data_IF_570402958201
#
_entry.id   IF_570402958201
#
_cell.length_a   1.000
_cell.length_b   1.000
_cell.length_c   1.000
_cell.angle_alpha   90.00
_cell.angle_beta   90.00
_cell.angle_gamma   90.00
#
_symmetry.space_group_name_H-M   'P 1'
#
loop_
_entity.id
_entity.type
_entity.pdbx_description
1 polymer ?
#
# COMPACT_ATOMS: atom_id res chain seq x y z
N UNK A 1 -1.85 32.25 1.96
CA UNK A 1 -1.46 31.11 2.08
C UNK A 1 -1.83 30.31 2.15
N UNK A 2 -2.15 28.84 1.24
CA UNK A 2 -2.97 28.03 1.26
C UNK A 2 -2.43 26.92 2.78
N UNK A 3 -3.42 27.01 3.27
CA UNK A 3 -2.82 25.98 4.50
C UNK A 3 -2.99 24.28 3.37
N UNK A 4 -1.35 23.93 4.21
CA UNK A 4 -1.82 22.38 3.66
C UNK A 4 -2.36 21.42 3.69
N UNK A 5 -3.95 21.07 2.89
CA UNK A 5 -4.40 19.55 4.05
C UNK A 5 -3.30 18.73 3.39
N UNK A 6 -3.48 18.07 4.68
CA UNK A 6 -2.92 16.46 4.66
C UNK A 6 -3.77 15.43 4.86
N UNK A 7 -4.70 14.84 3.84
CA UNK A 7 -4.69 13.72 4.20
C UNK A 7 -3.92 12.41 4.19
N UNK A 8 -4.89 11.78 5.21
CA UNK A 8 -4.10 10.36 5.77
C UNK A 8 -4.20 9.39 4.80
N UNK A 9 -3.61 8.57 3.97
CA UNK A 9 -3.13 7.70 2.98
C UNK A 9 -4.02 6.24 3.27
N UNK A 10 -4.54 6.60 4.61
CA UNK A 10 -5.08 5.40 4.91
C UNK A 10 -6.57 5.66 5.04
N UNK A 11 -7.07 6.13 6.30
CA UNK A 11 -8.86 6.47 6.52
C UNK A 11 -9.00 7.87 5.51
N UNK A 12 -8.02 8.14 4.78
CA UNK A 12 -8.21 9.18 3.91
C UNK A 12 -9.62 10.72 4.58
N UNK A 13 -8.85 10.94 5.75
CA UNK A 13 -9.13 12.19 6.84
C UNK A 13 -8.26 13.12 7.32
N UNK A 14 -8.53 13.92 7.80
CA UNK A 14 -7.41 15.53 7.58
C UNK A 14 -6.60 14.80 8.90
N UNK A 15 -5.27 14.91 8.63
CA UNK A 15 -4.22 14.56 9.51
C UNK A 15 -3.81 15.93 10.73
N UNK A 16 -4.67 17.14 10.44
CA UNK A 16 -4.37 18.36 11.37
C UNK A 16 -3.06 18.61 10.85
N UNK A 17 -2.15 18.69 9.86
CA UNK A 17 -1.59 18.97 9.35
C UNK A 17 0.35 18.06 9.19
N UNK A 18 -0.40 16.98 9.91
CA UNK A 18 1.27 15.50 9.58
C UNK A 18 1.29 15.50 8.60
N UNK A 19 2.03 14.68 7.90
CA UNK A 19 2.01 14.00 6.81
C UNK A 19 2.09 12.73 6.99
N UNK A 20 1.69 11.76 6.11
CA UNK A 20 1.83 10.35 6.00
C UNK A 20 0.54 9.63 7.15
N UNK A 21 0.46 8.45 7.73
CA UNK A 21 -0.24 7.99 8.49
C UNK A 21 -0.70 8.42 9.84
N UNK A 22 -2.25 9.06 9.88
CA UNK A 22 -2.53 9.67 11.11
C UNK A 22 -2.33 8.46 12.33
N UNK A 23 -2.21 8.75 13.64
CA UNK A 23 -2.15 7.74 14.57
C UNK A 23 -3.24 6.63 14.71
N UNK A 24 -4.51 7.35 14.48
CA UNK A 24 -5.77 5.75 14.18
C UNK A 24 -5.39 5.09 13.08
N UNK A 25 -4.36 5.46 12.20
CA UNK A 25 -4.39 4.47 11.19
C UNK A 25 -3.19 3.45 11.16
N UNK A 26 -2.24 3.85 11.77
CA UNK A 26 -0.87 3.19 12.17
C UNK A 26 -1.56 2.20 13.26
N UNK A 27 -2.75 3.26 14.51
CA UNK A 27 -3.00 1.53 15.23
C UNK A 27 -3.48 0.36 14.23
N UNK A 28 -4.37 0.75 13.69
CA UNK A 28 -4.84 -0.60 12.69
C UNK A 28 -4.35 -1.38 11.40
N UNK A 29 -3.07 -0.31 10.74
CA UNK A 29 -1.87 -0.65 10.44
C UNK A 29 -0.73 -2.14 10.52
N UNK A 30 -0.56 -1.05 11.84
CA UNK A 30 0.73 -1.58 12.36
C UNK A 30 0.57 -1.90 13.89
N UNK A 31 -0.39 -2.02 14.56
CA UNK A 31 -0.67 -2.10 16.09
C UNK A 31 0.02 -0.81 16.71
N UNK A 32 0.16 0.31 15.71
CA UNK A 32 0.54 1.51 16.07
C UNK A 32 1.98 2.18 16.11
N UNK A 33 2.78 1.13 15.57
CA UNK A 33 3.99 1.02 14.68
C UNK A 33 4.20 2.18 13.86
N UNK A 34 5.14 2.93 13.77
CA UNK A 34 5.55 4.05 12.55
C UNK A 34 6.10 3.23 11.53
N UNK A 35 4.90 3.64 10.63
CA UNK A 35 5.76 3.08 8.96
C UNK A 35 5.91 4.74 7.90
N UNK A 36 6.29 4.60 7.18
CA UNK A 36 6.31 5.62 6.43
C UNK A 36 5.97 5.20 5.31
N UNK A 37 4.74 5.97 4.40
CA UNK A 37 3.88 6.23 3.31
C UNK A 37 4.92 6.13 2.12
N UNK A 38 6.09 6.30 2.31
CA UNK A 38 7.47 6.12 0.87
C UNK A 38 7.91 4.44 0.88
N UNK A 39 7.78 3.78 -0.10
CA UNK A 39 8.43 2.77 -0.37
C UNK A 39 9.69 3.16 -0.79
N UNK A 40 10.53 2.24 -0.59
CA UNK A 40 12.22 2.63 -0.73
C UNK A 40 12.63 1.99 -2.38
N UNK A 41 11.48 2.18 -3.06
CA UNK A 41 11.66 1.69 -4.55
C UNK A 41 11.03 2.35 -5.71
N UNK A 42 11.90 2.97 -6.41
CA UNK A 42 10.71 3.30 -8.00
C UNK A 42 10.33 2.38 -8.42
N UNK A 43 8.77 3.38 -9.68
CA UNK A 43 8.10 2.42 -9.89
C UNK A 43 9.18 1.69 -11.25
N UNK A 44 8.32 0.87 -11.70
CA UNK A 44 8.58 -0.28 -12.14
C UNK A 44 8.65 -0.18 -13.50
N UNK A 45 8.58 0.81 -14.15
CA UNK A 45 9.13 1.10 -15.55
C UNK A 45 10.66 0.73 -15.70
N UNK A 46 11.41 1.08 -14.78
CA UNK A 46 12.70 0.54 -14.89
C UNK A 46 13.64 -1.05 -14.81
N UNK A 47 14.39 -1.61 -15.74
CA UNK A 47 14.46 -2.67 -15.69
C UNK A 47 15.19 -3.22 -14.56
N UNK A 48 15.74 -2.57 -13.88
CA UNK A 48 16.45 -2.79 -12.08
C UNK A 48 15.02 -2.83 -11.20
N UNK A 49 14.00 -2.87 -11.14
CA UNK A 49 12.88 -3.30 -10.02
C UNK A 49 12.26 -4.22 -10.86
N UNK A 50 12.47 -4.90 -12.07
CA UNK A 50 11.91 -5.99 -12.55
C UNK A 50 12.50 -7.31 -12.03
N UNK A 51 14.24 -7.12 -11.69
CA UNK A 51 14.79 -8.61 -11.21
C UNK A 51 14.61 -8.03 -9.46
N UNK A 52 14.57 -7.01 -8.47
CA UNK A 52 13.75 -7.33 -7.38
C UNK A 52 12.80 -7.93 -7.10
N UNK A 53 11.85 -7.88 -7.67
CA UNK A 53 10.30 -8.52 -8.20
C UNK A 53 10.49 -9.59 -7.91
N UNK A 54 10.53 -9.56 -9.31
CA UNK A 54 10.57 -11.28 -10.49
C UNK A 54 11.04 -12.62 -9.57
N UNK A 55 12.30 -12.20 -8.41
CA UNK A 55 13.23 -13.11 -8.10
C UNK A 55 12.19 -13.35 -6.42
N UNK A 56 11.17 -12.31 -6.17
CA UNK A 56 10.19 -12.41 -4.98
C UNK A 56 8.66 -12.95 -5.62
N UNK A 57 8.55 -12.45 -6.71
CA UNK A 57 7.42 -13.06 -7.92
C UNK A 57 6.82 -14.58 -7.46
N UNK A 58 8.26 -15.29 -7.50
CA UNK A 58 7.77 -17.20 -7.30
C UNK A 58 7.03 -17.19 -5.90
N UNK A 59 6.13 -16.45 -4.91
CA UNK A 59 6.00 -16.58 -4.30
C UNK A 59 4.47 -16.21 -3.37
N UNK A 60 4.06 -15.59 -4.68
CA UNK A 60 2.71 -14.69 -4.49
C UNK A 60 1.88 -15.94 -5.35
N UNK A 61 0.94 -16.54 -4.81
CA UNK A 61 -0.28 -17.04 -5.00
C UNK A 61 -0.90 -16.01 -6.35
N UNK A 62 -0.69 -16.41 -7.67
CA UNK A 62 -1.71 -15.59 -8.33
C UNK A 62 -2.44 -15.97 -8.92
N UNK A 63 -3.68 -15.72 -8.26
CA UNK A 63 -5.36 -16.27 -8.83
C UNK A 63 -5.45 -14.76 -8.56
N UNK A 64 -5.89 -14.33 -10.13
CA UNK A 64 -6.21 -13.26 -10.67
C UNK A 64 -5.21 -12.66 -11.66
N UNK A 65 -5.65 -12.06 -12.55
CA UNK A 65 -4.76 -10.77 -13.26
C UNK A 65 -3.83 -9.79 -12.96
N UNK A 66 -3.78 -8.90 -11.82
CA UNK A 66 -3.33 -8.11 -10.74
C UNK A 66 -1.83 -9.41 -9.88
N UNK A 67 -0.80 -8.27 -10.71
CA UNK A 67 0.35 -8.48 -9.61
C UNK A 67 0.12 -8.04 -8.42
N UNK A 68 0.72 -8.86 -7.04
CA UNK A 68 0.98 -9.05 -6.02
C UNK A 68 2.15 -9.26 -5.22
N UNK A 69 2.65 -8.35 -4.51
CA UNK A 69 3.88 -8.22 -3.87
C UNK A 69 3.70 -8.44 -2.23
N UNK A 70 4.13 -9.29 -1.56
CA UNK A 70 4.85 -9.57 -0.05
C UNK A 70 5.15 -8.37 0.26
N UNK A 71 4.75 -7.74 1.53
CA UNK A 71 5.64 -6.64 2.53
C UNK A 71 5.61 -7.35 3.63
N UNK A 72 6.64 -6.64 4.49
CA UNK A 72 6.73 -6.45 6.04
C UNK A 72 6.87 -5.10 5.97
N UNK A 73 7.25 -4.38 7.32
CA UNK A 73 7.35 -3.13 8.19
C UNK A 73 8.36 -3.70 8.91
N UNK A 74 9.96 -2.96 8.45
CA UNK A 74 11.22 -3.06 9.23
C UNK A 74 11.79 -1.92 9.30
N UNK A 75 11.90 -1.47 10.48
CA UNK A 75 12.35 -0.02 11.01
C UNK A 75 11.70 0.94 10.24
N UNK A 76 10.28 0.86 10.61
CA UNK A 76 9.55 2.39 10.08
C UNK A 76 9.15 2.12 8.80
N UNK A 77 9.62 1.42 7.71
CA UNK A 77 9.72 1.30 6.72
C UNK A 77 8.94 0.19 6.07
N UNK A 78 8.05 0.20 4.69
CA UNK A 78 7.58 -0.88 4.21
C UNK A 78 8.09 -1.24 2.86
N UNK A 79 8.78 -2.60 3.32
CA UNK A 79 9.85 -3.63 2.12
C UNK A 79 9.14 -4.72 1.83
N UNK A 80 9.83 -5.03 0.65
CA UNK A 80 9.23 -6.60 0.04
C UNK A 80 10.17 -7.47 1.56
N UNK A 81 9.39 -8.74 1.50
CA UNK A 81 9.82 -9.98 2.29
C UNK A 81 11.10 -10.43 1.66
N UNK A 82 12.28 -10.97 2.05
CA UNK A 82 13.27 -12.11 1.78
C UNK A 82 12.40 -13.26 1.75
N UNK A 83 13.64 -14.10 1.08
CA UNK A 83 13.39 -15.30 1.14
C UNK A 83 13.08 -16.16 2.66
N UNK A 84 12.12 -16.62 2.29
CA UNK A 84 11.39 -17.26 3.97
C UNK A 84 11.15 -16.58 5.15
N UNK A 85 10.76 -15.51 4.73
CA UNK A 85 10.29 -14.50 5.42
C UNK A 85 8.56 -14.56 5.00
N UNK A 86 7.83 -14.43 6.39
CA UNK A 86 6.50 -13.94 6.64
C UNK A 86 6.41 -12.36 6.24
N UNK A 87 5.44 -12.54 5.43
CA UNK A 87 4.83 -10.97 4.77
C UNK A 87 3.85 -10.33 5.82
N UNK A 88 3.06 -9.22 5.84
CA UNK A 88 2.45 -8.76 7.02
C UNK A 88 1.48 -8.17 5.96
N UNK A 89 1.80 -7.96 4.56
CA UNK A 89 1.10 -6.95 4.10
C UNK A 89 0.87 -7.31 2.50
N UNK A 90 -0.04 -7.58 2.01
CA UNK A 90 -0.23 -7.29 -0.09
C UNK A 90 0.07 -6.26 -0.15
N UNK A 91 0.67 -5.91 -1.66
CA UNK A 91 1.02 -4.85 -2.09
C UNK A 91 0.75 -4.91 -3.72
N UNK A 92 -0.47 -4.25 -4.28
CA UNK A 92 -0.76 -3.88 -5.04
C UNK A 92 -0.29 -2.76 -5.84
N UNK A 93 0.41 -2.79 -6.84
CA UNK A 93 1.07 -2.08 -7.85
C UNK A 93 -0.06 -1.14 -9.06
N UNK A 94 0.36 -0.47 -9.86
CA UNK A 94 -0.30 -0.05 -10.73
C UNK A 94 -0.71 -1.28 -11.86
N UNK A 95 -1.40 -1.84 -12.50
CA UNK A 95 -1.28 -2.88 -13.27
C UNK A 95 -0.79 -2.58 -15.00
N UNK A 96 -0.15 -3.25 -15.65
CA UNK A 96 0.64 -3.05 -16.63
C UNK A 96 -0.54 -2.62 -17.88
N UNK A 97 -1.61 -3.55 -18.36
CA UNK A 97 -2.06 -3.53 -19.42
C UNK A 97 -3.49 -3.58 -19.40
N UNK A 98 -4.06 -2.65 -18.18
CA UNK A 98 -5.76 -1.74 -18.55
C UNK A 98 -5.70 -0.48 -18.87
N UNK A 99 -6.65 0.09 -19.31
CA UNK A 99 -6.72 1.24 -19.61
C UNK A 99 -6.70 2.24 -18.19
N UNK A 100 -6.86 3.05 -18.42
CA UNK A 100 -6.93 4.17 -16.88
C UNK A 100 -6.09 3.50 -15.80
N UNK A 101 -5.37 2.32 -16.19
CA UNK A 101 -4.48 1.72 -14.70
C UNK A 101 -3.74 2.90 -13.55
N UNK A 102 -3.77 4.07 -13.77
CA UNK A 102 -3.20 4.69 -12.87
C UNK A 102 -4.20 5.17 -11.63
N UNK A 103 -5.55 4.72 -12.02
CA UNK A 103 -6.47 5.36 -11.13
C UNK A 103 -6.93 3.68 -10.40
N UNK A 104 -6.54 3.09 -10.46
CA UNK A 104 -6.71 1.48 -9.94
C UNK A 104 -6.29 1.50 -8.48
N UNK A 105 -5.01 1.89 -7.94
CA UNK A 105 -4.81 1.87 -7.03
C UNK A 105 -5.53 2.57 -5.83
N UNK A 106 -5.93 3.98 -6.52
CA UNK A 106 -7.00 5.08 -5.41
C UNK A 106 -8.36 4.52 -5.73
N UNK A 107 -8.57 3.61 -6.77
CA UNK A 107 -9.99 3.32 -6.86
C UNK A 107 -10.16 1.98 -5.65
N UNK A 108 -9.43 1.31 -5.86
CA UNK A 108 -9.64 -0.30 -4.92
C UNK A 108 -9.24 0.30 -3.48
N UNK A 109 -8.58 0.81 -2.99
CA UNK A 109 -8.42 1.94 -1.62
C UNK A 109 -10.07 3.05 -1.21
N UNK A 110 -10.75 3.76 -2.29
CA UNK A 110 -11.62 3.82 -2.00
C UNK A 110 -12.86 3.79 -2.04
N UNK A 111 -12.74 2.64 -2.24
CA UNK A 111 -14.15 1.53 -2.66
C UNK A 111 -14.16 0.60 -1.30
N UNK A 112 -12.80 0.53 -0.63
CA UNK A 112 -12.94 -0.23 0.49
C UNK A 112 -13.16 0.39 1.71
N UNK A 113 -12.95 1.98 1.46
CA UNK A 113 -13.32 2.94 2.85
C UNK A 113 -14.53 2.97 2.41
N UNK A 114 -15.04 3.35 1.54
CA UNK A 114 -16.69 3.27 1.71
C UNK A 114 -17.31 1.99 2.14
N UNK A 115 -16.72 1.11 2.05
CA UNK A 115 -17.25 -0.31 2.02
C UNK A 115 -17.09 -0.26 4.05
N UNK A 116 -15.99 -0.14 4.56
CA UNK A 116 -15.97 -0.18 6.08
C UNK A 116 -16.62 1.37 6.28
N UNK A 117 -16.18 2.75 6.28
CA UNK A 117 -16.92 3.90 7.11
C UNK A 117 -18.27 4.05 6.80
N UNK A 118 -18.64 4.24 4.89
CA UNK A 118 -20.20 4.39 5.07
C UNK A 118 -21.15 3.46 5.59
N UNK A 119 -20.87 1.86 4.87
CA UNK A 119 -21.47 0.70 5.05
C UNK A 119 -21.55 -0.26 5.96
N UNK A 120 -20.15 0.24 7.33
CA UNK A 120 -19.70 -0.82 8.33
C UNK A 120 -19.52 -2.30 7.97
N UNK A 121 -18.80 -2.38 6.49
CA UNK A 121 -18.53 -3.56 6.21
C UNK A 121 -17.52 -3.61 6.85
N UNK A 122 -16.75 -4.89 7.45
CA UNK A 122 -15.91 -5.59 8.25
C UNK A 122 -14.95 -5.61 6.94
N UNK A 123 -13.73 -4.74 7.14
CA UNK A 123 -12.41 -4.78 5.64
C UNK A 123 -11.22 -4.57 6.36
N UNK A 124 -10.10 -5.45 6.27
CA UNK A 124 -8.94 -5.49 6.46
C UNK A 124 -8.05 -3.90 6.31
N UNK A 125 -7.41 -3.60 7.25
CA UNK A 125 -6.67 -2.52 7.29
C UNK A 125 -5.90 -2.00 5.67
N UNK A 126 -6.08 -0.99 5.09
CA UNK A 126 -5.60 -0.96 4.06
C UNK A 126 -5.28 0.74 3.96
N UNK A 127 -4.65 0.70 2.64
CA UNK A 127 -4.13 1.99 2.86
C UNK A 127 -3.29 2.48 1.11
N UNK A 128 -2.79 3.46 0.95
CA UNK A 128 -1.84 3.63 0.14
C UNK A 128 -0.77 4.24 0.18
N UNK A 129 0.57 3.96 -0.60
CA UNK A 129 1.81 3.75 -0.37
C UNK A 129 2.44 4.61 -1.81
N UNK A 130 3.41 5.19 -1.29
CA UNK A 130 3.93 5.33 -3.03
C UNK A 130 5.76 4.98 -2.97
N UNK A 131 5.81 4.93 -4.79
CA UNK A 131 6.92 5.11 -4.79
C UNK A 131 7.99 6.25 -4.67
N UNK A 132 9.06 6.11 -4.93
CA UNK A 132 9.79 7.18 -4.81
C UNK A 132 9.39 8.48 -6.36
N UNK A 133 8.69 7.92 -7.33
CA UNK A 133 8.53 9.30 -8.22
C UNK A 133 7.11 8.72 -7.99
N UNK A 134 6.57 8.98 -6.45
CA UNK A 134 5.52 9.32 -6.03
C UNK A 134 3.81 8.54 -7.03
N UNK A 135 4.58 7.72 -7.69
CA UNK A 135 3.61 6.88 -8.37
C UNK A 135 2.67 5.63 -6.93
N UNK A 136 1.18 5.75 -7.22
CA UNK A 136 0.56 5.61 -5.93
C UNK A 136 0.50 3.97 -6.13
N UNK A 137 0.56 3.24 -4.88
CA UNK A 137 0.59 1.66 -4.94
C UNK A 137 -0.54 1.46 -3.77
N UNK A 138 -1.59 0.35 -3.96
CA UNK A 138 -2.70 0.19 -3.04
C UNK A 138 -1.86 -1.24 -1.92
N UNK A 139 -1.92 -1.21 -0.79
CA UNK A 139 -1.66 -2.25 -0.06
C UNK A 139 -2.42 -2.48 0.75
N UNK A 140 -2.79 -3.76 1.52
CA UNK A 140 -3.67 -4.15 2.63
C UNK A 140 -2.85 -5.13 3.57
N UNK A 141 -3.35 -4.96 4.98
CA UNK A 141 -2.62 -6.17 5.83
C UNK A 141 -3.59 -7.06 5.66
N UNK A 142 -2.50 -8.44 5.81
CA UNK A 142 -3.04 -9.75 5.77
C UNK A 142 -3.88 -10.01 7.30
N UNK A 143 -4.78 -10.56 6.97
CA UNK A 143 -5.76 -11.44 8.34
C UNK A 143 -6.03 -12.59 8.11
N UNK A 144 -5.20 -13.49 7.11
CA UNK A 144 -4.78 -14.71 7.23
C UNK A 144 -3.34 -15.32 7.52
N UNK A 145 -3.10 -14.42 8.44
CA UNK A 145 -1.80 -14.98 9.08
C UNK A 145 -2.06 -15.48 10.80
#
# INVERSE_FOLDING_TARGET
MGTDIHICPSLLRETGGESGYSPKALKQLSDGKNISCELPYRHFDDNVGIDLFNNNSKRISVSGVQIKYSLVADDGILRLTKEGEQGEFILKPVPNNLRNKEFCPANEHLTMQIAAQVYGIPAAPDGLCFFQDVTPAYFVRRFDL
#
